data_IF_311224373750
#
_entry.id   IF_311224373750
#
_cell.length_a   1.000
_cell.length_b   1.000
_cell.length_c   1.000
_cell.angle_alpha   90.00
_cell.angle_beta   90.00
_cell.angle_gamma   90.00
#
_symmetry.space_group_name_H-M   'P 1'
#
loop_
_entity.id
_entity.type
_entity.pdbx_description
1 polymer ?
#
# COMPACT_ATOMS: atom_id res chain seq x y z
N UNK A 1 -9.43 -21.55 6.84
CA UNK A 1 -10.12 -20.54 6.05
C UNK A 1 -9.59 -20.10 4.38
N UNK A 2 -8.38 -21.14 4.58
CA UNK A 2 -7.59 -20.85 3.15
C UNK A 2 -8.69 -21.41 1.57
N UNK A 3 -9.63 -22.28 1.83
CA UNK A 3 -10.37 -22.60 0.78
C UNK A 3 -11.74 -21.35 0.36
N UNK A 4 -11.86 -20.71 0.58
CA UNK A 4 -12.70 -19.49 -0.26
C UNK A 4 -11.91 -18.82 -1.22
N UNK A 5 -10.67 -19.10 -1.15
CA UNK A 5 -10.13 -18.51 -2.61
C UNK A 5 -10.19 -18.73 -3.42
N UNK A 6 -10.82 -20.26 -3.75
CA UNK A 6 -10.53 -20.99 -4.63
C UNK A 6 -11.31 -19.70 -6.07
N UNK A 7 -10.77 -19.57 -7.23
CA UNK A 7 -11.50 -19.07 -8.28
C UNK A 7 -11.00 -17.45 -8.32
N UNK A 8 -10.58 -16.74 -7.42
CA UNK A 8 -9.64 -15.73 -7.18
C UNK A 8 -8.35 -15.50 -7.80
N UNK A 9 -8.30 -14.60 -8.68
CA UNK A 9 -7.49 -14.14 -9.61
C UNK A 9 -6.70 -13.21 -8.94
N UNK A 10 -6.90 -12.76 -7.94
CA UNK A 10 -6.35 -11.18 -6.77
C UNK A 10 -6.61 -11.35 -5.85
N UNK A 11 -5.63 -10.71 -5.25
CA UNK A 11 -5.93 -10.98 -3.54
C UNK A 11 -4.79 -9.89 -3.25
N UNK A 12 -4.85 -9.25 -1.73
CA UNK A 12 -4.52 -8.58 -0.86
C UNK A 12 -4.65 -9.21 0.57
N UNK A 13 -3.14 -9.12 1.20
CA UNK A 13 -3.50 -9.42 2.98
C UNK A 13 -2.04 -8.85 3.60
N UNK A 14 -2.02 -8.26 4.80
CA UNK A 14 -1.65 -7.78 5.92
C UNK A 14 -1.31 -8.57 7.07
N UNK A 15 -0.42 -8.07 7.67
CA UNK A 15 -0.07 -8.49 8.82
C UNK A 15 0.02 -7.31 9.35
N UNK A 16 -1.04 -6.86 10.38
CA UNK A 16 -0.69 -5.92 11.54
C UNK A 16 -1.67 -7.16 12.87
N UNK A 17 -0.97 -5.88 14.11
CA UNK A 17 -1.20 -6.76 15.13
C UNK A 17 -1.90 -4.52 15.97
N UNK A 18 -2.08 -3.97 15.08
CA UNK A 18 -2.52 -2.49 15.57
C UNK A 18 -4.09 -2.03 14.77
N UNK A 19 -4.03 -2.21 14.02
CA UNK A 19 -4.80 -1.46 12.77
C UNK A 19 -5.90 -2.78 12.16
N UNK A 20 -7.20 -2.57 11.92
CA UNK A 20 -7.90 -3.44 11.25
C UNK A 20 -7.72 -2.68 9.86
N UNK A 21 -7.20 -3.96 9.35
CA UNK A 21 -6.93 -3.94 7.68
C UNK A 21 -7.45 -5.07 7.46
N UNK A 22 -7.38 -5.62 5.53
CA UNK A 22 -7.47 -4.56 4.55
C UNK A 22 -8.52 -3.79 5.13
N UNK A 23 -9.08 -2.23 4.83
CA UNK A 23 -10.18 -1.79 4.36
C UNK A 23 -10.67 -1.49 3.21
N UNK A 24 -12.25 -2.32 2.78
CA UNK A 24 -12.79 -2.11 1.46
C UNK A 24 -13.70 -1.05 1.93
N UNK A 25 -13.83 -0.29 0.62
CA UNK A 25 -14.47 1.02 0.17
C UNK A 25 -15.39 0.89 -0.99
N UNK A 26 -16.96 1.48 -0.97
CA UNK A 26 -17.45 1.46 -2.10
C UNK A 26 -17.46 2.91 -2.57
N UNK A 27 -16.76 3.30 -3.62
CA UNK A 27 -17.36 4.76 -3.70
C UNK A 27 -17.01 5.36 -5.72
N UNK A 28 -17.16 6.45 -5.84
CA UNK A 28 -17.26 6.61 -7.53
C UNK A 28 -15.55 6.29 -7.78
N UNK A 29 -14.43 5.51 -7.20
CA UNK A 29 -13.58 4.88 -7.94
C UNK A 29 -14.23 3.39 -7.68
N UNK A 30 -15.02 2.71 -8.16
CA UNK A 30 -15.76 1.61 -7.90
C UNK A 30 -15.46 1.35 -6.11
N UNK A 31 -15.72 -0.02 -6.16
CA UNK A 31 -15.18 -0.78 -5.13
C UNK A 31 -13.54 -1.27 -5.38
N UNK A 32 -13.10 -1.35 -3.64
CA UNK A 32 -11.29 -1.43 -3.73
C UNK A 32 -11.58 -2.00 -2.59
N UNK A 33 -10.22 -2.52 -1.95
CA UNK A 33 -9.85 -2.53 -0.42
C UNK A 33 -8.15 -2.29 -0.60
N UNK A 34 -8.08 -1.68 0.50
CA UNK A 34 -6.49 -1.45 0.69
C UNK A 34 -5.88 -1.99 1.99
N UNK A 35 -4.55 -1.88 2.25
CA UNK A 35 -3.64 -2.38 3.14
C UNK A 35 -2.69 -0.97 2.78
N UNK A 36 -1.87 -1.05 4.10
CA UNK A 36 -0.89 0.36 4.64
C UNK A 36 -0.07 -0.25 5.11
N UNK A 37 1.64 0.26 4.89
CA UNK A 37 2.30 0.01 5.92
C UNK A 37 3.24 1.08 5.85
N UNK A 38 3.62 1.66 7.46
CA UNK A 38 4.20 2.33 8.11
C UNK A 38 3.52 3.59 8.55
N UNK A 39 4.70 4.60 8.72
CA UNK A 39 3.69 5.43 9.76
C UNK A 39 3.74 6.84 9.60
N UNK A 40 2.59 7.38 9.74
CA UNK A 40 2.02 8.80 9.43
C UNK A 40 2.18 9.51 10.51
N UNK A 41 2.72 10.52 10.74
CA UNK A 41 3.47 11.64 11.70
C UNK A 41 2.36 12.68 11.85
N UNK A 42 1.61 12.81 10.42
CA UNK A 42 0.64 13.96 11.01
C UNK A 42 -0.92 13.45 10.84
N UNK A 43 -1.20 12.21 11.29
CA UNK A 43 -3.05 12.03 11.44
C UNK A 43 -3.78 12.61 12.25
N UNK A 44 -3.29 13.10 13.10
CA UNK A 44 -4.00 14.08 13.75
C UNK A 44 -4.53 15.37 12.76
N UNK A 45 -3.39 16.04 12.86
CA UNK A 45 -3.53 16.97 11.80
C UNK A 45 -4.48 16.77 10.01
N UNK A 46 -4.47 15.79 9.51
CA UNK A 46 -5.21 15.50 8.64
C UNK A 46 -6.41 15.07 8.89
N UNK A 47 -6.83 14.10 10.22
CA UNK A 47 -8.05 13.75 10.82
C UNK A 47 -9.05 14.96 11.12
N UNK A 48 -8.21 16.53 11.36
CA UNK A 48 -9.03 17.44 12.30
C UNK A 48 -9.43 17.98 10.56
N UNK A 49 -8.45 17.54 9.74
CA UNK A 49 -8.74 18.84 8.41
C UNK A 49 -10.00 17.93 7.70
N UNK A 50 -10.02 16.48 7.68
CA UNK A 50 -10.86 16.38 7.35
C UNK A 50 -12.45 16.23 7.83
N UNK A 51 -12.23 15.99 9.53
CA UNK A 51 -13.47 16.12 10.35
C UNK A 51 -14.74 17.81 10.20
N UNK A 52 -13.42 19.00 9.79
CA UNK A 52 -13.99 20.07 9.43
C UNK A 52 -14.73 20.28 7.91
N UNK A 53 -14.28 19.39 7.03
CA UNK A 53 -14.94 18.86 5.64
C UNK A 53 -16.32 18.30 6.32
N UNK A 54 -16.00 17.83 7.05
CA UNK A 54 -17.98 16.87 7.37
C UNK A 54 -17.66 15.46 6.68
N UNK A 55 -16.23 15.30 6.60
CA UNK A 55 -15.93 13.83 6.83
C UNK A 55 -15.81 12.93 7.95
N UNK A 56 -16.26 11.43 7.43
CA UNK A 56 -16.45 10.70 9.10
C UNK A 56 -15.64 9.79 8.89
N UNK A 57 -15.40 9.19 10.21
CA UNK A 57 -14.58 7.98 10.00
C UNK A 57 -15.39 6.93 10.55
N UNK A 58 -15.13 5.63 10.63
CA UNK A 58 -16.28 4.30 10.55
C UNK A 58 -15.17 3.25 11.76
N UNK A 59 -13.68 3.33 11.16
CA UNK A 59 -12.90 2.28 11.44
C UNK A 59 -12.15 2.93 12.12
N UNK A 60 -12.18 2.29 13.55
CA UNK A 60 -11.54 2.33 15.06
C UNK A 60 -10.00 1.86 15.13
N UNK A 61 -8.80 2.28 15.47
CA UNK A 61 -7.80 1.20 16.27
C UNK A 61 -8.02 1.40 17.31
N UNK A 62 -8.03 0.75 17.48
CA UNK A 62 -8.48 1.14 19.67
C UNK A 62 -9.35 2.08 19.90
N UNK A 63 -8.88 3.39 20.36
CA UNK A 63 -8.75 4.63 20.68
C UNK A 63 -9.36 5.81 19.66
N UNK A 64 -8.46 5.73 18.45
CA UNK A 64 -7.69 6.27 17.99
C UNK A 64 -8.28 6.39 16.79
N UNK A 65 -8.46 7.38 15.60
CA UNK A 65 -9.03 6.97 14.10
C UNK A 65 -7.85 6.21 13.23
N UNK A 66 -8.12 5.10 12.21
CA UNK A 66 -7.38 4.45 11.82
C UNK A 66 -6.61 4.59 10.37
N UNK A 67 -5.10 4.89 10.60
CA UNK A 67 -4.35 5.50 9.92
C UNK A 67 -4.58 4.93 8.02
N UNK A 68 -5.24 3.73 8.12
CA UNK A 68 -5.47 3.14 6.77
C UNK A 68 -6.95 3.59 6.26
N UNK A 69 -8.13 3.67 7.29
CA UNK A 69 -8.70 4.85 6.82
C UNK A 69 -8.69 5.99 6.53
N UNK A 70 -8.10 6.72 6.89
CA UNK A 70 -7.47 8.04 6.39
C UNK A 70 -6.74 8.00 5.11
N UNK A 71 -5.79 6.77 4.48
CA UNK A 71 -5.47 6.88 3.47
C UNK A 71 -6.53 6.82 2.34
N UNK A 72 -7.45 5.94 2.81
CA UNK A 72 -8.14 5.61 1.76
C UNK A 72 -9.51 6.66 1.71
N UNK A 73 -9.94 7.78 2.69
CA UNK A 73 -10.39 9.09 2.50
C UNK A 73 -9.49 9.88 1.49
N UNK A 74 -8.11 9.82 1.63
CA UNK A 74 -7.06 10.82 0.96
C UNK A 74 -7.39 10.40 -0.72
N UNK A 75 -7.22 9.20 -0.49
CA UNK A 75 -7.77 8.35 -2.32
C UNK A 75 -8.51 8.41 -2.46
N UNK A 76 -10.07 8.67 -2.03
CA UNK A 76 -11.29 8.51 -2.76
C UNK A 76 -11.60 10.48 -2.98
N UNK A 77 -10.65 11.35 -2.47
CA UNK A 77 -10.75 13.03 -2.92
C UNK A 77 -10.08 12.68 -4.68
N UNK A 78 -9.39 12.07 -4.89
CA UNK A 78 -9.40 11.81 -6.37
C UNK A 78 -10.61 11.96 -7.51
N UNK A 79 -10.37 11.93 -7.98
CA UNK A 79 -11.24 11.75 -9.56
C UNK A 79 -10.69 9.79 -10.39
N UNK A 80 -9.62 9.76 -9.49
CA UNK A 80 -8.63 8.71 -10.41
C UNK A 80 -7.87 8.33 -9.56
N UNK A 81 -7.28 6.85 -9.64
CA UNK A 81 -6.94 5.89 -8.29
C UNK A 81 -5.30 6.91 -8.70
N UNK A 82 -5.16 7.59 -9.44
CA UNK A 82 -3.35 8.17 -9.69
C UNK A 82 -3.78 9.30 -9.30
N UNK A 83 -4.62 10.43 -9.14
CA UNK A 83 -4.72 11.87 -8.29
C UNK A 83 -5.20 11.43 -7.02
N UNK A 84 -6.12 10.47 -6.37
CA UNK A 84 -5.91 9.45 -4.89
C UNK A 84 -4.40 9.17 -4.05
N UNK A 85 -3.37 8.67 -4.82
CA UNK A 85 -2.47 8.28 -4.72
C UNK A 85 -1.56 9.63 -4.36
N UNK A 86 -1.77 10.80 -5.35
CA UNK A 86 -0.89 11.91 -4.89
C UNK A 86 -1.51 12.71 -4.18
N UNK A 87 -2.50 12.43 -3.96
CA UNK A 87 -3.22 13.26 -2.47
C UNK A 87 -2.55 13.11 -0.81
N UNK A 88 -2.31 11.26 -1.03
CA UNK A 88 -1.44 10.91 -0.40
C UNK A 88 -0.39 11.36 -0.25
N UNK A 89 0.46 11.46 -1.08
CA UNK A 89 1.94 11.69 -1.26
C UNK A 89 1.98 13.24 -0.71
N UNK A 90 1.10 13.84 -1.08
CA UNK A 90 1.08 15.36 -0.77
C UNK A 90 1.02 15.86 0.75
N UNK A 91 -0.12 15.18 1.13
CA UNK A 91 -0.74 15.67 2.71
C UNK A 91 0.00 14.46 3.50
N UNK A 92 0.16 13.27 3.37
CA UNK A 92 0.55 12.44 4.30
C UNK A 92 2.34 12.65 4.89
N UNK A 93 3.27 13.13 6.06
CA UNK A 93 3.98 13.58 6.40
C UNK A 93 4.48 11.50 6.93
N UNK A 94 5.63 11.60 7.05
CA UNK A 94 6.04 9.96 7.64
C UNK A 94 6.58 9.42 6.13
N UNK A 95 5.84 7.78 6.49
CA UNK A 95 6.29 6.89 5.89
C UNK A 95 4.93 6.17 5.61
N UNK A 96 4.37 5.92 4.22
CA UNK A 96 3.41 5.43 4.30
C UNK A 96 3.07 4.39 2.58
N UNK A 97 3.77 3.26 2.76
CA UNK A 97 3.46 2.80 1.65
C UNK A 97 1.89 1.78 1.24
N UNK A 98 1.40 1.50 0.35
CA UNK A 98 0.29 0.64 0.54
C UNK A 98 -0.09 0.09 -0.92
N UNK A 99 -1.21 -1.11 -0.79
CA UNK A 99 -1.43 -1.64 -2.52
C UNK A 99 -3.35 -1.18 -2.19
N UNK A 100 -3.64 -1.14 -3.12
CA UNK A 100 -5.31 -1.15 -3.55
C UNK A 100 -5.72 -2.14 -4.47
N UNK A 101 -6.44 -3.32 -4.01
CA UNK A 101 -7.26 -4.00 -4.78
C UNK A 101 -8.48 -3.71 -5.58
N UNK A 102 -8.38 -3.45 -6.55
CA UNK A 102 -10.05 -3.55 -7.19
C UNK A 102 -10.23 -5.23 -8.18
N UNK A 103 -11.66 -4.45 -8.46
CA UNK A 103 -12.10 -6.34 -9.10
C UNK A 103 -11.21 -6.47 -10.59
N UNK A 104 -10.19 -5.61 -10.74
CA UNK A 104 -9.67 -6.07 -12.19
C UNK A 104 -7.75 -5.92 -11.87
N UNK A 105 -7.26 -5.45 -10.75
CA UNK A 105 -5.79 -4.88 -10.99
C UNK A 105 -5.77 -4.75 -9.40
N UNK A 106 -3.90 -4.44 -8.97
CA UNK A 106 -3.45 -4.25 -7.71
C UNK A 106 -2.72 -3.00 -7.94
N UNK A 107 -3.09 -1.69 -7.52
CA UNK A 107 -1.99 -0.52 -7.08
C UNK A 107 -1.08 -0.40 -6.28
N UNK A 108 0.62 -0.68 -6.37
CA UNK A 108 1.05 -0.85 -5.37
C UNK A 108 1.79 0.67 -5.47
N UNK A 109 1.72 1.19 -4.18
CA UNK A 109 2.40 2.71 -4.44
C UNK A 109 3.41 2.77 -3.06
N UNK A 110 5.05 3.05 -3.38
CA UNK A 110 5.72 3.26 -2.33
C UNK A 110 6.12 4.65 -1.59
N UNK A 111 5.98 4.39 -0.65
CA UNK A 111 6.43 6.62 0.11
C UNK A 111 6.99 6.90 -0.51
N UNK A 112 6.62 8.34 -0.44
CA UNK A 112 7.67 9.08 -1.05
C UNK A 112 9.26 9.40 -1.09
N UNK A 113 9.61 8.84 0.33
CA UNK A 113 10.91 8.59 0.77
C UNK A 113 11.29 7.46 0.29
N UNK A 114 10.93 6.02 0.13
CA UNK A 114 10.97 4.82 -0.56
C UNK A 114 11.77 4.16 1.03
N UNK A 115 11.44 4.50 2.36
CA UNK A 115 11.25 4.35 3.55
C UNK A 115 10.94 2.70 3.61
N UNK A 116 9.90 2.30 3.61
CA UNK A 116 9.41 1.17 3.09
C UNK A 116 8.95 0.64 1.82
N UNK A 117 9.72 -1.03 1.53
CA UNK A 117 10.08 -1.38 0.38
C UNK A 117 9.08 -1.68 -0.23
N UNK A 118 8.59 -1.58 -1.57
CA UNK A 118 7.68 -2.42 -2.52
C UNK A 118 8.49 -3.10 -3.18
N UNK A 119 8.77 -4.27 -2.71
CA UNK A 119 9.11 -5.51 -3.94
C UNK A 119 8.22 -6.07 -5.32
N UNK A 120 8.86 -6.38 -6.21
CA UNK A 120 7.94 -7.14 -7.39
C UNK A 120 8.20 -8.63 -7.93
N UNK A 121 7.93 -9.47 -7.39
CA UNK A 121 8.25 -10.68 -8.00
C UNK A 121 7.16 -11.10 -9.05
N UNK A 122 8.07 -12.32 -9.72
CA UNK A 122 7.30 -12.89 -10.76
C UNK A 122 7.11 -14.19 -11.11
N UNK A 123 6.27 -15.32 -11.06
CA UNK A 123 6.58 -16.36 -11.69
C UNK A 123 5.72 -16.85 -12.62
N UNK A 124 5.61 -18.40 -13.36
CA UNK A 124 4.74 -18.94 -14.28
C UNK A 124 3.17 -18.43 -14.59
N UNK A 125 2.57 -18.26 -13.42
CA UNK A 125 1.27 -17.99 -12.62
C UNK A 125 0.90 -16.49 -12.52
N UNK A 126 2.09 -15.60 -11.92
CA UNK A 126 1.92 -14.53 -12.14
C UNK A 126 2.77 -13.34 -11.35
N UNK A 127 2.26 -12.38 -11.13
CA UNK A 127 2.52 -11.43 -10.09
C UNK A 127 2.50 -11.47 -8.72
N UNK A 128 3.69 -10.95 -7.98
CA UNK A 128 4.08 -11.17 -6.05
C UNK A 128 3.83 -9.69 -5.85
N UNK A 129 3.36 -8.69 -5.03
CA UNK A 129 3.96 -7.53 -4.67
C UNK A 129 3.93 -7.78 -3.06
N UNK A 130 5.15 -7.42 -2.48
CA UNK A 130 5.71 -7.14 -1.04
C UNK A 130 6.29 -6.39 -0.16
N UNK A 131 5.98 -5.74 0.77
CA UNK A 131 7.19 -5.11 1.33
C UNK A 131 8.18 -6.02 1.84
N UNK A 132 8.40 -7.22 1.83
CA UNK A 132 9.08 -8.28 2.28
C UNK A 132 10.04 -9.45 1.15
N UNK A 133 11.16 -8.97 0.52
CA UNK A 133 11.16 -10.62 -0.88
C UNK A 133 11.87 -11.47 -0.13
N UNK A 134 12.34 -11.73 1.11
CA UNK A 134 12.47 -12.91 1.42
C UNK A 134 11.59 -14.32 1.23
N UNK A 135 10.21 -14.34 1.12
CA UNK A 135 9.21 -15.03 0.92
C UNK A 135 9.22 -15.21 -0.60
N UNK A 136 9.62 -14.58 -1.56
CA UNK A 136 9.41 -14.60 -2.53
C UNK A 136 10.37 -16.14 -3.19
N UNK A 137 10.99 -16.44 -2.69
CA UNK A 137 12.29 -17.77 -2.87
C UNK A 137 11.63 -18.70 -2.56
N UNK A 138 10.29 -18.98 -0.98
CA UNK A 138 10.29 -19.98 -0.64
C UNK A 138 8.93 -20.24 -1.44
N UNK A 139 8.25 -19.41 -2.20
CA UNK A 139 7.11 -19.48 -2.99
C UNK A 139 7.25 -19.68 -4.98
N UNK A 140 8.58 -19.81 -4.86
CA UNK A 140 8.87 -19.93 -6.37
C UNK A 140 9.15 -18.74 -7.00
N UNK A 141 8.77 -17.41 -6.47
CA UNK A 141 8.76 -16.44 -7.30
C UNK A 141 10.33 -15.61 -7.30
N UNK A 142 10.33 -15.42 -8.99
CA UNK A 142 11.75 -14.53 -8.79
C UNK A 142 11.47 -12.76 -9.09
N UNK A 143 12.61 -12.50 -8.11
CA UNK A 143 12.69 -11.03 -8.15
C UNK A 143 13.08 -10.05 -9.30
N UNK A 144 11.67 -9.21 -9.81
CA UNK A 144 11.88 -8.53 -11.32
C UNK A 144 12.54 -7.07 -10.32
N UNK A 145 11.67 -6.45 -9.32
CA UNK A 145 12.67 -5.21 -9.03
C UNK A 145 12.12 -4.60 -8.06
N UNK A 146 12.48 -4.01 -7.26
CA UNK A 146 12.00 -2.76 -6.42
C UNK A 146 10.88 -1.46 -6.96
N UNK A 147 10.48 -0.87 -6.30
CA UNK A 147 9.88 -0.09 -6.43
C UNK A 147 10.60 1.35 -6.11
N UNK A 148 10.74 2.23 -7.15
CA UNK A 148 11.79 3.37 -6.56
C UNK A 148 10.59 4.32 -5.27
N UNK A 149 11.27 5.49 -4.57
CA UNK A 149 10.66 6.18 -4.08
C UNK A 149 9.48 7.23 -4.93
N UNK A 150 8.42 6.95 -4.04
CA UNK A 150 7.24 7.94 -4.65
C UNK A 150 6.52 7.40 -5.80
N UNK A 151 7.18 6.30 -6.24
CA UNK A 151 6.84 5.49 -6.96
C UNK A 151 5.30 4.66 -7.45
N UNK A 152 4.42 4.72 -8.30
CA UNK A 152 3.26 3.69 -8.03
C UNK A 152 3.14 3.19 -9.73
N UNK A 153 2.33 2.02 -9.27
CA UNK A 153 2.45 1.22 -10.27
C UNK A 153 0.97 0.31 -10.81
N UNK A 154 0.54 -0.04 -11.70
CA UNK A 154 -0.46 -0.65 -11.74
C UNK A 154 -0.31 -2.36 -12.24
N UNK A 155 -0.51 -3.15 -11.39
CA UNK A 155 -0.28 -4.85 -11.61
C UNK A 155 -1.65 -5.30 -11.85
N UNK A 156 -1.77 -6.11 -13.19
CA UNK A 156 -2.39 -6.84 -13.46
C UNK A 156 -2.38 -8.10 -14.34
N UNK A 157 -3.54 -8.61 -14.75
CA UNK A 157 -3.15 -9.91 -15.75
C UNK A 157 -2.46 -9.56 -17.01
N UNK A 158 -2.26 -8.56 -17.36
CA UNK A 158 -1.58 -7.85 -18.72
C UNK A 158 -0.25 -7.39 -18.23
N UNK A 159 0.18 -7.13 -17.24
CA UNK A 159 1.17 -6.77 -16.85
C UNK A 159 1.12 -5.55 -15.69
N UNK A 160 2.44 -5.07 -15.69
CA UNK A 160 3.05 -3.98 -14.83
C UNK A 160 2.83 -2.34 -15.37
N UNK A 161 2.21 -1.83 -15.31
CA UNK A 161 1.85 -0.62 -16.01
C UNK A 161 2.30 0.86 -14.99
N UNK A 162 3.19 1.57 -15.71
CA UNK A 162 3.93 2.84 -14.68
C UNK A 162 2.45 4.03 -14.26
N UNK A 163 2.04 4.37 -12.88
CA UNK A 163 1.15 5.26 -12.85
C UNK A 163 1.61 6.87 -12.37
N UNK A 164 2.57 6.48 -11.23
CA UNK A 164 3.57 7.48 -11.31
C UNK A 164 4.97 7.34 -11.02
N UNK A 165 5.74 8.21 -11.85
CA UNK A 165 7.07 7.83 -12.19
C UNK A 165 8.29 8.10 -10.45
N UNK A 166 9.06 7.63 -10.24
CA UNK A 166 10.10 7.21 -8.97
C UNK A 166 10.65 8.53 -9.39
N UNK A 167 10.84 8.99 -7.97
CA UNK A 167 11.27 10.07 -7.62
C UNK A 167 12.78 10.13 -7.12
N UNK A 168 13.61 11.35 -7.00
CA UNK A 168 14.89 11.01 -6.70
C UNK A 168 15.66 10.82 -5.22
N UNK A 169 14.94 11.14 -4.68
CA UNK A 169 15.07 11.41 -3.12
C UNK A 169 14.50 10.14 -2.02
N UNK A 170 15.61 9.70 -1.68
CA UNK A 170 15.87 8.21 -1.06
C UNK A 170 16.20 8.37 0.52
N UNK A 171 15.57 7.76 0.85
CA UNK A 171 15.89 7.52 2.55
C UNK A 171 15.86 6.42 3.13
N UNK A 172 16.68 5.69 4.24
CA UNK A 172 16.91 4.51 4.33
C UNK A 172 16.68 4.72 5.48
N UNK A 173 15.81 3.34 5.95
CA UNK A 173 15.28 3.10 7.39
C UNK A 173 16.04 2.68 8.62
N UNK A 174 16.63 2.70 9.02
CA UNK A 174 17.55 2.02 9.74
C UNK A 174 17.29 1.36 10.56
N UNK A 175 15.99 1.51 11.44
CA UNK A 175 15.45 0.57 12.12
C UNK A 175 14.90 -0.43 11.81
N UNK A 176 13.76 -0.67 10.20
CA UNK A 176 13.35 -1.51 9.46
C UNK A 176 14.41 -2.81 9.36
N UNK A 177 15.66 -2.18 8.66
CA UNK A 177 17.37 -3.07 8.48
C UNK A 177 17.79 -3.81 10.11
N UNK A 178 17.43 -3.17 10.86
CA UNK A 178 17.89 -3.58 12.02
C UNK A 178 16.95 -4.72 12.69
N UNK A 179 15.89 -4.43 12.84
CA UNK A 179 15.01 -5.15 13.51
C UNK A 179 13.63 -5.72 12.81
N UNK A 180 13.38 -5.49 11.41
CA UNK A 180 12.54 -6.24 10.77
C UNK A 180 13.59 -6.98 9.83
N UNK A 181 14.23 -6.34 9.15
CA UNK A 181 14.96 -7.45 7.60
C UNK A 181 15.38 -8.47 7.96
N UNK A 182 14.84 -9.18 7.28
CA UNK A 182 15.55 -10.84 7.09
C UNK A 182 17.04 -10.81 6.75
N UNK A 183 18.23 -11.63 6.78
CA UNK A 183 19.56 -11.20 6.56
C UNK A 183 19.44 -11.92 5.04
N UNK A 184 18.53 -12.83 3.95
CA UNK A 184 17.93 -13.00 2.91
C UNK A 184 17.30 -12.13 2.29
N UNK A 185 16.52 -10.80 2.65
CA UNK A 185 15.89 -10.24 1.74
C UNK A 185 16.68 -9.39 0.90
N UNK A 186 16.44 -8.68 0.07
CA UNK A 186 16.70 -7.61 -1.25
C UNK A 186 16.08 -6.25 -0.82
N UNK A 187 16.77 -5.38 -0.67
CA UNK A 187 16.16 -3.90 -0.55
C UNK A 187 17.08 -3.10 -0.91
#
# INVERSE_FOLDING_TARGET
ELGRFIGSYLGIGVISDMESQPITVTSHLGRFAIVTVGRIDNLEEISAQLLKEKIHFAEMSGSAINPTEVVSILINKGETFKEGIENVYRMVKGSCSFLILTDSCIYAARDKFGRTPIIIGKNEFGYVVASESSSFTNLGYNIVRDLGPHEAIRVSKDGITPIIAAGCRKQICSFLWVYYGYPSAYY
#
